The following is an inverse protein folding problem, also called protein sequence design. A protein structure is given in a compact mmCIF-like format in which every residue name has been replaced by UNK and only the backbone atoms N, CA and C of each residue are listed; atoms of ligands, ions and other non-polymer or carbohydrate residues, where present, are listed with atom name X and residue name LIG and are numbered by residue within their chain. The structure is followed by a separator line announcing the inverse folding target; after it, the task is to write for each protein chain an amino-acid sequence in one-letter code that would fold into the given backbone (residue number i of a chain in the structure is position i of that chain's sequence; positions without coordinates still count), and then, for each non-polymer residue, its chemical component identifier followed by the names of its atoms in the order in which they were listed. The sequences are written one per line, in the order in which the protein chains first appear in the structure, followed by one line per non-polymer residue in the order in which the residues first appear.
data_IF_500274989363
#
_entry.id   IF_500274989363
#
_cell.length_a   1.000
_cell.length_b   1.000
_cell.length_c   1.000
_cell.angle_alpha   90.00
_cell.angle_beta   90.00
_cell.angle_gamma   90.00
#
_symmetry.space_group_name_H-M   'P 1'
#
loop_
_entity.id
_entity.type
_entity.pdbx_description
1 polymer ?
#
# COMPACT_ATOMS: atom_id res chain seq x y z
N UNK A 1 -10.35 14.57 -17.26
CA UNK A 1 -10.79 13.49 -17.06
C UNK A 1 -9.98 12.96 -15.92
N UNK A 2 -10.65 12.59 -14.99
CA UNK A 2 -10.61 11.59 -13.49
C UNK A 2 -9.07 10.75 -14.01
N UNK A 3 -8.05 10.99 -13.32
CA UNK A 3 -7.52 9.96 -13.32
C UNK A 3 -8.02 8.45 -13.08
N UNK A 4 -7.98 7.38 -13.52
CA UNK A 4 -8.29 6.21 -13.08
C UNK A 4 -7.63 5.52 -12.69
N UNK A 5 -6.45 6.25 -11.97
CA UNK A 5 -5.72 4.95 -11.14
C UNK A 5 -3.94 5.92 -10.65
N UNK A 6 -3.54 5.29 -9.18
CA UNK A 6 -2.54 6.52 -8.96
C UNK A 6 -1.43 5.71 -8.12
N UNK A 7 -0.46 5.81 -8.86
CA UNK A 7 0.87 4.66 -8.56
C UNK A 7 2.03 5.04 -7.78
N UNK A 8 2.27 4.34 -7.25
CA UNK A 8 3.74 4.37 -5.85
C UNK A 8 4.33 3.25 -6.09
N UNK A 9 5.64 3.67 -5.63
CA UNK A 9 6.54 1.82 -6.22
C UNK A 9 7.44 2.54 -4.42
N UNK A 10 7.04 0.96 -3.83
CA UNK A 10 7.76 1.07 -2.85
C UNK A 10 9.04 -0.06 -2.73
N UNK A 11 10.12 -0.34 -1.31
CA UNK A 11 11.04 -0.56 -1.70
C UNK A 11 11.78 -0.92 -0.32
N UNK A 12 11.70 -2.05 0.34
CA UNK A 12 12.58 -2.01 1.54
C UNK A 12 13.38 -3.67 1.37
N UNK A 13 14.87 -3.65 1.64
CA UNK A 13 15.90 -4.44 1.60
C UNK A 13 15.72 -4.73 0.10
N UNK A 14 15.57 -5.93 -0.21
CA UNK A 14 15.42 -6.23 -1.35
C UNK A 14 13.97 -6.46 -1.94
N UNK A 15 13.24 -6.24 -1.26
CA UNK A 15 11.75 -6.26 -1.73
C UNK A 15 11.13 -4.96 -2.70
N UNK A 16 10.32 -5.12 -3.42
CA UNK A 16 9.99 -4.40 -4.62
C UNK A 16 8.63 -4.04 -4.66
N UNK A 17 8.21 -3.38 -4.68
CA UNK A 17 6.37 -3.27 -4.34
C UNK A 17 6.05 -2.38 -5.59
N UNK A 18 4.89 -2.80 -6.71
CA UNK A 18 4.19 -1.91 -7.70
C UNK A 18 3.14 -1.89 -6.83
N UNK A 19 2.64 -0.70 -6.70
CA UNK A 19 1.72 -0.71 -5.88
C UNK A 19 0.24 0.28 -6.81
N UNK A 20 -0.90 -0.15 -6.80
CA UNK A 20 -1.80 0.83 -8.14
C UNK A 20 -2.90 0.92 -7.10
N UNK A 21 -3.37 2.60 -6.55
CA UNK A 21 -4.55 2.90 -6.08
C UNK A 21 -6.03 3.07 -7.67
N UNK A 22 -7.17 2.03 -6.99
CA UNK A 22 -7.83 2.24 -8.56
C UNK A 22 -9.32 3.23 -7.32
N UNK A 23 -9.74 4.00 -7.78
CA UNK A 23 -10.89 4.68 -6.75
C UNK A 23 -12.19 4.19 -7.35
N UNK A 24 -12.99 4.01 -6.40
CA UNK A 24 -14.60 3.31 -7.24
C UNK A 24 -14.76 1.99 -6.12
N UNK A 25 -13.47 1.39 -5.28
CA UNK A 25 -13.28 -0.21 -5.40
C UNK A 25 -12.83 0.06 -3.80
N UNK A 26 -12.69 -1.50 -3.42
CA UNK A 26 -11.86 -1.28 -1.96
C UNK A 26 -11.54 -2.71 -1.75
N UNK A 27 -10.94 -2.91 -1.58
CA UNK A 27 -9.53 -4.51 -1.10
C UNK A 27 -8.51 -3.97 -1.63
N UNK A 28 -7.44 -5.08 -1.18
CA UNK A 28 -5.78 -5.08 -1.53
C UNK A 28 -6.11 -6.81 -1.88
N UNK A 29 -5.10 -6.23 -3.25
CA UNK A 29 -4.98 -7.53 -3.84
C UNK A 29 -3.32 -7.45 -4.18
N UNK A 30 -2.74 -8.72 -3.89
CA UNK A 30 -1.53 -8.66 -3.98
C UNK A 30 -0.79 -10.59 -5.08
N UNK A 31 -0.10 -10.14 -5.88
CA UNK A 31 0.34 -10.75 -6.93
C UNK A 31 -0.91 -11.67 -7.25
N UNK A 32 -1.97 -10.73 -7.46
CA UNK A 32 -3.41 -12.03 -8.19
C UNK A 32 -4.47 -12.46 -6.43
N UNK A 33 -3.84 -11.94 -6.18
CA UNK A 33 -4.25 -12.83 -4.54
C UNK A 33 -4.65 -12.06 -3.28
N UNK A 34 -5.82 -11.93 -3.02
CA UNK A 34 -6.18 -11.51 -1.71
C UNK A 34 -5.66 -11.15 -0.83
N UNK A 35 -5.20 -10.26 -0.16
CA UNK A 35 -3.96 -9.93 0.99
C UNK A 35 -4.40 -11.15 2.31
N UNK A 36 -5.16 -11.10 2.21
CA UNK A 36 -5.34 -11.96 3.57
C UNK A 36 -4.63 -13.46 3.02
N UNK A 37 -5.13 -13.90 1.93
CA UNK A 37 -4.71 -15.04 1.21
C UNK A 37 -3.24 -15.47 0.81
N UNK A 38 -2.74 -14.10 0.67
CA UNK A 38 -1.47 -13.61 0.20
C UNK A 38 -0.56 -14.09 1.63
N UNK A 39 -0.87 -13.01 2.41
CA UNK A 39 0.19 -13.56 3.89
C UNK A 39 -0.75 -14.67 4.31
N UNK A 40 -1.18 -15.67 3.52
CA UNK A 40 -1.66 -17.12 5.12
C UNK A 40 -1.94 -16.41 6.38
N UNK A 41 -2.88 -15.56 6.25
CA UNK A 41 -3.86 -15.20 7.84
C UNK A 41 -2.92 -14.49 8.93
N UNK A 42 -1.62 -13.56 8.30
CA UNK A 42 -1.02 -13.06 8.88
C UNK A 42 -1.51 -11.34 9.30
N UNK A 43 -1.69 -11.42 10.69
CA UNK A 43 -2.85 -9.33 10.63
C UNK A 43 -1.74 -9.04 10.64
N UNK A 44 -0.89 -9.35 11.24
CA UNK A 44 0.38 -8.34 11.41
C UNK A 44 1.13 -7.41 10.34
N UNK A 45 1.08 -8.47 9.40
CA UNK A 45 1.85 -8.09 8.07
C UNK A 45 -0.04 -7.16 6.85
N UNK A 46 -0.81 -7.63 7.25
CA UNK A 46 -2.05 -7.17 6.51
C UNK A 46 -2.12 -6.08 7.21
N UNK A 47 -1.74 -5.37 8.31
CA UNK A 47 -2.02 -4.22 9.65
C UNK A 47 -1.04 -3.31 8.50
N UNK A 48 0.65 -3.64 8.50
CA UNK A 48 1.28 -2.68 8.15
C UNK A 48 1.10 -2.41 6.78
N UNK A 49 0.49 -3.29 5.75
CA UNK A 49 0.33 -3.13 4.52
C UNK A 49 -1.15 -1.66 4.60
N UNK A 50 -1.90 -1.79 5.72
CA UNK A 50 -3.30 -1.04 5.91
C UNK A 50 -3.37 0.52 6.45
N UNK A 51 -1.98 -0.14 7.03
CA UNK A 51 -1.22 1.61 8.01
C UNK A 51 -1.71 2.91 7.11
N UNK A 52 -1.06 3.03 5.88
CA UNK A 52 -0.92 4.44 5.41
C UNK A 52 -2.47 4.28 5.34
N UNK A 53 -3.54 3.55 4.56
CA UNK A 53 -4.76 3.83 4.16
C UNK A 53 -5.67 4.03 5.55
N UNK A 54 -5.66 3.27 6.58
CA UNK A 54 -6.12 4.32 7.59
C UNK A 54 -5.82 5.13 8.35
N UNK A 55 -4.69 5.78 8.29
CA UNK A 55 -4.57 7.56 8.64
C UNK A 55 -5.05 8.40 7.23
N UNK A 56 -4.62 8.18 6.36
CA UNK A 56 -5.49 9.02 5.88
C UNK A 56 -7.10 8.77 5.52
N UNK A 57 -7.76 7.90 5.90
CA UNK A 57 -9.10 7.18 5.97
C UNK A 57 -9.74 6.94 4.72
N UNK A 58 -8.53 6.62 3.59
CA UNK A 58 -8.94 5.89 2.36
C UNK A 58 -9.35 4.63 2.33
N UNK A 59 -9.29 3.69 3.24
CA UNK A 59 -9.30 2.39 3.19
C UNK A 59 -10.78 1.86 2.21
N UNK A 60 -11.89 2.76 2.52
CA UNK A 60 -13.03 2.76 1.48
C UNK A 60 -13.49 3.23 0.47
N UNK A 61 -12.43 3.59 -0.24
CA UNK A 61 -12.25 4.72 -1.50
C UNK A 61 -11.68 3.82 -2.41
N UNK A 62 -10.64 3.12 -1.97
CA UNK A 62 -9.53 2.57 -3.43
C UNK A 62 -9.56 1.49 -3.24
N UNK A 63 -9.30 0.47 -4.11
CA UNK A 63 -9.05 -0.60 -4.03
C UNK A 63 -7.23 -0.75 -4.57
N UNK A 64 -6.52 -1.61 -3.88
CA UNK A 64 -4.82 -1.80 -3.80
C UNK A 64 -4.73 -2.43 -4.73
N UNK A 65 -3.64 -2.33 -5.35
CA UNK A 65 -3.53 -3.70 -6.58
C UNK A 65 -2.02 -3.56 -6.85
N UNK A 66 -1.64 -4.65 -6.14
CA UNK A 66 -0.11 -4.58 -5.66
C UNK A 66 1.03 -6.22 -7.13
N UNK A 67 1.57 -5.50 -7.17
CA UNK A 67 3.11 -6.56 -7.37
C UNK A 67 4.00 -6.67 -6.85
N UNK A 68 4.61 -7.48 -5.91
CA UNK A 68 5.51 -6.94 -5.31
C UNK A 68 6.15 -8.21 -5.50
N UNK A 69 7.82 -8.09 -5.31
CA UNK A 69 8.81 -9.50 -5.52
C UNK A 69 9.98 -9.22 -4.50
N UNK A 70 10.97 -10.10 -4.61
CA UNK A 70 11.95 -10.18 -3.62
C UNK A 70 11.67 -10.27 -2.34
N UNK A 71 12.71 -10.73 -1.46
CA UNK A 71 12.95 -10.42 -0.01
C UNK A 71 11.39 -11.74 0.45
N UNK A 72 11.39 -11.28 1.73
CA UNK A 72 10.39 -12.51 3.03
C UNK A 72 9.17 -11.90 2.85
N UNK A 73 8.23 -12.37 3.57
CA UNK A 73 6.96 -11.82 3.77
C UNK A 73 6.77 -10.18 4.32
N UNK A 74 7.94 -10.34 5.48
CA UNK A 74 7.91 -9.07 6.24
C UNK A 74 8.77 -7.90 5.41
N UNK A 75 9.43 -8.08 4.60
CA UNK A 75 10.16 -7.27 3.86
C UNK A 75 8.93 -6.63 2.73
N UNK A 76 8.78 -7.51 2.13
CA UNK A 76 7.39 -7.12 1.20
C UNK A 76 6.17 -6.25 1.66
N UNK A 77 5.90 -6.69 2.91
CA UNK A 77 4.71 -5.77 3.42
C UNK A 77 5.17 -4.61 4.02
N UNK A 78 6.55 -4.24 4.26
CA UNK A 78 7.05 -3.03 4.13
C UNK A 78 7.10 -2.02 3.01
N UNK A 79 7.55 -2.93 2.08
CA UNK A 79 7.54 -2.86 0.72
C UNK A 79 6.33 -1.78 0.04
N UNK A 80 5.30 -2.58 0.29
CA UNK A 80 3.97 -2.41 0.00
C UNK A 80 3.55 -1.12 0.36
N UNK A 81 3.46 -0.94 2.05
CA UNK A 81 3.44 0.03 2.49
C UNK A 81 3.73 1.24 2.12
N UNK A 82 5.27 0.98 2.00
CA UNK A 82 5.97 2.28 1.11
C UNK A 82 5.36 2.83 -0.15
N UNK A 83 4.96 1.87 -1.08
CA UNK A 83 4.24 1.99 -2.53
C UNK A 83 3.07 2.44 -2.47
N UNK A 84 2.14 2.36 -1.32
CA UNK A 84 0.76 3.07 -0.81
C UNK A 84 0.95 4.33 -0.77
N UNK A 85 1.81 4.78 0.20
CA UNK A 85 2.08 5.92 0.83
C UNK A 85 2.69 6.75 -0.11
N UNK A 86 2.88 6.24 -1.35
CA UNK A 86 3.70 7.22 -1.98
C UNK A 86 2.67 7.12 -3.27
N UNK A 87 1.40 6.10 -3.36
CA UNK A 87 0.47 6.50 -4.59
C UNK A 87 -0.10 7.63 -3.46
N UNK A 88 -0.49 7.49 -2.18
CA UNK A 88 -1.62 8.24 -1.65
C UNK A 88 -0.79 9.99 -1.86
N UNK A 89 0.71 9.98 -2.14
CA UNK A 89 0.29 11.46 -2.09
C UNK A 89 0.68 11.47 -3.47
N UNK A 90 0.27 11.07 -4.58
CA UNK A 90 -0.25 11.35 -6.15
C UNK A 90 -1.75 12.27 -6.02
N UNK A 91 -2.31 11.50 -5.21
CA UNK A 91 -4.00 11.96 -4.73
C UNK A 91 -3.88 13.10 -4.21
N UNK A 92 -2.79 13.69 -3.02
CA UNK A 92 -2.99 14.46 -2.38
C UNK A 92 -2.32 14.67 -1.74
N UNK A 93 -1.22 15.99 -2.40
CA UNK A 93 0.25 16.39 -1.09
C UNK A 93 0.35 16.27 0.20
N UNK A 94 -1.01 16.69 0.54
CA UNK A 94 -0.90 17.14 1.92
C UNK A 94 -1.22 16.14 2.80
N UNK A 95 -1.42 14.57 2.82
CA UNK A 95 -1.12 14.08 3.24
C UNK A 95 0.28 13.60 3.37
N UNK A 96 1.11 13.81 3.11
CA UNK A 96 2.32 13.57 3.34
C UNK A 96 2.75 14.09 5.40
N UNK A 97 2.24 15.40 5.52
CA UNK A 97 2.05 15.69 7.27
C UNK A 97 1.68 14.18 7.72
N UNK A 98 0.55 13.50 7.62
CA UNK A 98 0.01 12.48 8.36
C UNK A 98 0.65 11.28 8.09
N UNK A 99 1.43 10.84 7.36
CA UNK A 99 1.98 10.00 6.64
C UNK A 99 3.59 10.05 7.67
N UNK A 100 3.79 11.13 7.20
CA UNK A 100 5.09 11.05 8.06
C UNK A 100 5.37 10.84 9.63
N UNK A 101 4.04 11.29 9.71
CA UNK A 101 4.11 11.47 11.34
C UNK A 101 3.82 9.80 12.00
N UNK A 102 2.55 9.08 11.05
CA UNK A 102 2.55 8.07 11.58
C UNK A 102 3.56 6.07 11.01
N UNK A 103 3.69 6.88 10.16
CA UNK A 103 5.24 6.32 9.22
C UNK A 103 6.83 6.91 9.13
N UNK A 104 7.13 6.77 10.32
CA UNK A 104 8.31 7.69 10.25
C UNK A 104 8.95 7.25 9.49
N UNK A 105 9.48 5.91 9.41
CA UNK A 105 11.06 5.42 8.70
C UNK A 105 10.15 4.85 7.42
N UNK A 106 9.48 6.22 6.87
CA UNK A 106 9.31 5.40 5.07
C UNK A 106 10.31 6.15 4.49
#
# INVERSE_FOLDING_TARGET
MAKLQYLGTGRRKTSVARVRLVPGDTGVVINGKDMRVYFEGREILAKIVEQPLEVTETMDKYKVLVNVYGGGNSGQAGAIRHGVARALLEIDAEYRAVLKLSLIHI
#
